data_IF_631203512446
#
_entry.id   IF_631203512446
#
_cell.length_a   1.000
_cell.length_b   1.000
_cell.length_c   1.000
_cell.angle_alpha   90.00
_cell.angle_beta   90.00
_cell.angle_gamma   90.00
#
_symmetry.space_group_name_H-M   'P 1'
#
loop_
_entity.id
_entity.type
_entity.pdbx_description
1 polymer ?
#
# COMPACT_ATOMS: atom_id res chain seq x y z
N UNK A 1 1.38 -8.42 15.60
CA UNK A 1 1.96 -8.90 14.69
C UNK A 1 3.44 -8.82 14.12
N UNK A 2 3.38 -9.76 12.95
CA UNK A 2 5.07 -9.83 12.81
C UNK A 2 5.64 -8.63 11.95
N UNK A 3 6.22 -8.36 11.73
CA UNK A 3 7.05 -7.12 11.03
C UNK A 3 6.11 -5.78 11.45
N UNK A 4 5.52 -5.88 12.87
CA UNK A 4 4.89 -4.49 12.90
C UNK A 4 3.77 -4.11 11.98
N UNK A 5 3.10 -5.41 11.11
CA UNK A 5 2.35 -5.03 10.32
C UNK A 5 1.01 -5.42 10.96
N UNK A 6 0.32 -4.44 10.92
CA UNK A 6 -1.30 -4.88 11.11
C UNK A 6 -1.82 -5.49 10.34
N UNK A 7 -2.96 -5.89 10.83
CA UNK A 7 -3.87 -6.98 9.85
C UNK A 7 -5.12 -6.03 8.38
N UNK A 8 -4.59 -4.90 8.25
CA UNK A 8 -4.80 -3.85 7.72
C UNK A 8 -3.91 -3.43 6.33
N UNK A 9 -2.47 -3.67 6.95
CA UNK A 9 -1.23 -3.31 6.61
C UNK A 9 -1.67 -5.09 5.33
N UNK A 10 -1.76 -6.10 6.44
CA UNK A 10 -1.48 -6.95 5.44
C UNK A 10 -2.08 -7.30 4.41
N UNK A 11 -3.76 -6.85 4.76
CA UNK A 11 -4.77 -6.97 3.62
C UNK A 11 -4.44 -6.41 2.86
N UNK A 12 -4.23 -5.06 2.35
CA UNK A 12 -3.48 -4.14 1.58
C UNK A 12 -2.45 -4.79 0.69
N UNK A 13 -1.67 -5.37 1.37
CA UNK A 13 -0.54 -6.27 0.65
C UNK A 13 -0.96 -7.44 0.02
N UNK A 14 -1.70 -8.11 0.25
CA UNK A 14 -2.54 -9.29 -0.34
C UNK A 14 -3.19 -9.14 -1.46
N UNK A 15 -3.96 -7.87 -1.38
CA UNK A 15 -4.86 -7.83 -2.07
C UNK A 15 -4.44 -6.51 -3.28
N UNK A 16 -3.79 -5.88 -3.31
CA UNK A 16 -3.19 -5.14 -4.21
C UNK A 16 -3.32 -5.56 -5.45
N UNK A 17 -3.28 -4.81 -6.59
CA UNK A 17 -2.52 -5.33 -7.90
C UNK A 17 -0.94 -4.91 -7.71
N UNK A 18 -0.02 -4.73 -8.67
CA UNK A 18 1.05 -4.40 -8.92
C UNK A 18 1.55 -3.12 -8.84
N UNK A 19 0.59 -2.27 -9.55
CA UNK A 19 0.40 -0.91 -8.79
C UNK A 19 -0.97 -0.57 -8.62
N UNK A 20 -1.27 0.14 -7.69
CA UNK A 20 -2.63 0.50 -6.96
C UNK A 20 -2.11 1.97 -7.18
N UNK A 21 -3.35 2.96 -6.95
CA UNK A 21 -3.49 4.41 -7.18
C UNK A 21 -4.08 4.19 -5.66
N UNK A 22 -3.91 5.35 -4.65
CA UNK A 22 -4.39 5.44 -3.08
C UNK A 22 -5.61 5.04 -3.11
N UNK A 23 -6.88 5.55 -4.26
CA UNK A 23 -8.46 5.45 -4.29
C UNK A 23 -8.60 3.76 -4.11
N UNK A 24 -7.84 3.37 -5.02
CA UNK A 24 -7.69 1.68 -5.02
C UNK A 24 -7.60 1.25 -3.65
N UNK A 25 -6.80 1.32 -3.18
CA UNK A 25 -6.27 0.65 -1.88
C UNK A 25 -7.01 1.01 -0.84
N UNK A 26 -7.52 2.52 -0.42
CA UNK A 26 -8.96 2.64 -0.15
C UNK A 26 -10.15 1.55 0.09
N UNK A 27 -10.38 1.44 -1.65
CA UNK A 27 -11.31 0.36 -1.08
C UNK A 27 -11.15 -0.88 -1.04
N UNK A 28 -10.09 -1.70 -1.35
CA UNK A 28 -9.79 -2.63 -0.18
C UNK A 28 -10.12 -2.55 1.19
N UNK A 29 -9.83 -1.53 1.87
CA UNK A 29 -10.54 -1.40 3.37
C UNK A 29 -11.81 -0.64 3.22
N UNK A 30 -12.17 -0.19 2.11
CA UNK A 30 -13.48 0.24 2.64
C UNK A 30 -13.27 1.75 3.35
N UNK A 31 -12.26 2.13 3.23
CA UNK A 31 -11.71 3.62 3.67
C UNK A 31 -12.17 4.79 3.09
N UNK A 32 -12.77 5.85 4.12
CA UNK A 32 -13.01 7.22 3.06
C UNK A 32 -12.35 8.19 3.22
N UNK A 33 -11.49 8.67 4.17
CA UNK A 33 -10.58 9.24 4.52
C UNK A 33 -9.17 9.41 4.04
N UNK A 34 -8.48 10.08 3.02
CA UNK A 34 -8.16 9.73 2.14
C UNK A 34 -6.29 10.13 3.11
N UNK A 35 -6.45 11.09 3.57
CA UNK A 35 -5.55 11.76 4.36
C UNK A 35 -4.86 10.55 5.36
N UNK A 36 -5.87 10.28 6.57
CA UNK A 36 -6.09 9.54 7.05
C UNK A 36 -5.46 7.70 6.64
N UNK A 37 -5.87 7.59 6.10
CA UNK A 37 -5.37 6.42 5.28
C UNK A 37 -3.90 6.56 4.87
N UNK A 38 -3.50 7.47 4.41
CA UNK A 38 -2.28 7.51 4.03
C UNK A 38 -1.63 7.85 5.28
N UNK A 39 -1.76 8.15 6.08
CA UNK A 39 -0.95 8.24 7.50
C UNK A 39 -0.62 6.99 8.15
N UNK A 40 -1.54 6.66 8.19
CA UNK A 40 -1.69 5.08 8.92
C UNK A 40 -1.52 4.08 7.90
N UNK A 41 -1.48 3.85 6.71
CA UNK A 41 -1.29 2.59 6.04
C UNK A 41 -0.26 2.69 4.68
N UNK A 42 -0.21 3.36 3.97
CA UNK A 42 0.36 3.74 3.03
C UNK A 42 2.32 4.52 3.65
N UNK A 43 2.06 5.46 4.31
CA UNK A 43 3.63 5.53 4.74
C UNK A 43 4.21 4.14 5.55
N UNK A 44 3.40 3.86 6.21
CA UNK A 44 4.33 2.76 7.35
C UNK A 44 4.63 1.48 6.25
N UNK A 45 3.56 1.25 5.18
CA UNK A 45 4.48 0.52 3.89
C UNK A 45 5.34 1.03 3.10
N UNK A 46 5.37 2.28 2.96
CA UNK A 46 5.83 2.64 1.83
C UNK A 46 7.61 3.32 2.85
N UNK A 47 7.50 3.19 3.86
CA UNK A 47 8.73 3.53 5.14
C UNK A 47 9.51 2.06 5.08
N UNK A 48 8.39 1.60 5.30
CA UNK A 48 9.34 -0.33 5.61
C UNK A 48 9.73 -1.12 4.38
N UNK A 49 9.59 -0.22 2.93
CA UNK A 49 9.72 -0.77 2.05
C UNK A 49 8.83 -2.30 1.40
N UNK A 50 7.65 -1.96 1.86
CA UNK A 50 7.02 -3.28 1.06
C UNK A 50 6.11 -2.28 -0.35
N UNK A 51 6.02 -0.95 -0.30
CA UNK A 51 5.26 -0.15 -1.54
C UNK A 51 6.47 0.83 -1.79
N UNK A 52 6.14 1.05 -2.84
CA UNK A 52 7.39 2.23 -3.25
C UNK A 52 6.26 3.42 -4.54
N UNK A 53 7.06 4.22 -4.56
CA UNK A 53 5.77 5.15 -5.46
C UNK A 53 6.42 5.38 -6.82
N UNK A 54 5.33 4.88 -7.69
CA UNK A 54 5.80 5.02 -9.18
C UNK A 54 6.38 6.13 -9.67
N UNK A 55 6.29 7.57 -9.03
CA UNK A 55 6.35 9.18 -9.08
C UNK A 55 6.59 9.00 -7.76
N UNK A 56 8.40 9.24 -7.37
CA UNK A 56 8.85 9.52 -6.04
C UNK A 56 8.74 11.21 -6.12
N UNK A 57 9.23 11.61 -7.43
CA UNK A 57 9.64 12.89 -7.46
C UNK A 57 8.52 13.84 -7.18
N UNK A 58 6.84 12.82 -7.20
CA UNK A 58 5.32 13.56 -7.39
C UNK A 58 4.83 13.05 -6.68
N UNK A 59 5.10 12.84 -5.02
CA UNK A 59 3.94 11.76 -4.19
C UNK A 59 2.65 12.32 -4.27
N UNK A 60 2.17 13.73 -4.09
CA UNK A 60 0.98 14.41 -4.32
C UNK A 60 0.19 13.85 -6.03
N UNK A 61 0.66 13.83 -6.37
CA UNK A 61 0.39 13.96 -7.94
C UNK A 61 -0.80 13.17 -8.22
N UNK A 62 -1.98 13.38 -8.92
CA UNK A 62 -3.08 12.47 -9.39
C UNK A 62 -2.70 11.35 -9.54
N UNK A 63 -2.09 11.45 -10.43
CA UNK A 63 -1.44 9.71 -11.14
C UNK A 63 -0.66 9.46 -10.25
N UNK A 64 -0.11 9.46 -9.12
CA UNK A 64 0.39 8.78 -8.03
C UNK A 64 -0.13 7.40 -8.09
N UNK A 65 0.64 6.31 -8.06
CA UNK A 65 0.41 4.71 -7.88
C UNK A 65 1.16 4.64 -6.76
N UNK A 66 1.12 3.58 -6.41
CA UNK A 66 1.88 2.25 -5.35
C UNK A 66 2.52 1.16 -5.47
N UNK A 67 3.31 1.10 -5.75
CA UNK A 67 3.74 -0.43 -6.48
C UNK A 67 4.43 -1.36 -5.38
N UNK A 68 3.97 -2.54 -4.91
CA UNK A 68 4.44 -3.80 -4.60
C UNK A 68 5.69 -3.95 -4.75
N UNK A 69 6.86 -4.24 -3.89
CA UNK A 69 8.02 -4.24 -4.13
C UNK A 69 8.18 -5.90 -3.70
N UNK A 70 9.17 -6.24 -3.84
CA UNK A 70 9.57 -7.78 -3.60
C UNK A 70 9.66 -8.13 -1.78
N UNK A 71 9.87 -7.22 -1.40
CA UNK A 71 10.24 -7.46 0.08
C UNK A 71 8.90 -8.17 0.37
N UNK A 72 7.63 -8.23 0.32
CA UNK A 72 6.49 -8.77 0.13
C UNK A 72 6.24 -9.69 -0.73
N UNK A 73 6.24 -11.40 -0.02
CA UNK A 73 5.81 -12.11 -1.31
C UNK A 73 4.40 -12.95 -0.83
N UNK A 74 3.94 -12.98 -1.30
CA UNK A 74 2.47 -13.01 -1.48
C UNK A 74 2.53 -14.49 -1.86
N UNK A 75 1.80 -15.74 -0.76
CA UNK A 75 2.03 -16.75 -0.96
C UNK A 75 1.27 -17.39 -1.68
N UNK A 76 1.41 -18.39 -2.60
CA UNK A 76 0.10 -18.98 -3.64
C UNK A 76 0.16 -20.17 -3.07
N UNK A 77 -0.65 -20.68 -3.17
CA UNK A 77 -1.23 -21.72 -2.87
C UNK A 77 -1.32 -22.83 -4.49
N UNK A 78 -0.32 -23.85 -4.22
CA UNK A 78 0.09 -24.20 -5.36
C UNK A 78 -1.08 -25.98 -5.29
#
# INVERSE_FOLDING_TARGET
TKQGLSKDHLKILKNCKDESSANELMTILKRSNKSKFKIAIINPLVNNGYLELTIPESPRSPIQKYRLTSKFVRRRNK
#
